data_IF_172734330499
#
_entry.id   IF_172734330499
#
_cell.length_a   1.000
_cell.length_b   1.000
_cell.length_c   1.000
_cell.angle_alpha   90.00
_cell.angle_beta   90.00
_cell.angle_gamma   90.00
#
_symmetry.space_group_name_H-M   'P 1'
#
loop_
_entity.id
_entity.type
_entity.pdbx_description
1 polymer ?
#
# COMPACT_ATOMS: atom_id res chain seq x y z
N UNK A 1 -32.12 -32.06 -8.08
CA UNK A 1 -31.18 -32.67 -9.14
C UNK A 1 -31.55 -31.90 -10.42
N UNK A 2 -30.90 -31.05 -10.55
CA UNK A 2 -29.80 -30.60 -11.22
C UNK A 2 -30.04 -30.77 -13.21
N UNK A 3 -30.08 -29.77 -13.75
CA UNK A 3 -29.26 -28.80 -14.54
C UNK A 3 -30.22 -28.38 -15.84
N UNK A 4 -29.42 -26.69 -16.23
CA UNK A 4 -28.65 -26.38 -16.12
C UNK A 4 -29.08 -24.64 -16.83
N UNK A 5 -28.75 -23.82 -16.03
CA UNK A 5 -28.63 -22.30 -16.71
C UNK A 5 -27.41 -22.18 -17.33
N UNK A 6 -27.44 -21.67 -18.60
CA UNK A 6 -25.87 -21.02 -18.88
C UNK A 6 -26.62 -19.69 -19.73
N UNK A 7 -26.57 -18.69 -19.06
CA UNK A 7 -26.78 -17.27 -19.27
C UNK A 7 -24.91 -16.76 -19.22
N UNK A 8 -24.51 -16.65 -20.59
CA UNK A 8 -23.52 -15.57 -20.89
C UNK A 8 -23.63 -14.37 -20.36
N UNK A 9 -22.77 -14.44 -19.54
CA UNK A 9 -22.80 -13.11 -18.56
C UNK A 9 -21.51 -12.43 -19.58
N UNK A 10 -21.52 -11.56 -20.80
CA UNK A 10 -21.09 -10.49 -21.27
C UNK A 10 -20.71 -9.41 -20.80
N UNK A 11 -19.23 -9.12 -20.01
CA UNK A 11 -18.37 -8.55 -19.09
C UNK A 11 -18.62 -7.24 -20.22
N UNK A 12 -19.47 -6.27 -20.26
CA UNK A 12 -19.46 -5.19 -20.80
C UNK A 12 -18.08 -4.22 -19.60
N UNK A 13 -16.80 -4.44 -20.64
CA UNK A 13 -15.79 -3.54 -19.98
C UNK A 13 -16.48 -2.15 -20.39
N UNK A 14 -17.40 -1.48 -19.43
CA UNK A 14 -17.52 0.18 -19.42
C UNK A 14 -15.88 0.93 -19.51
N UNK A 15 -15.37 1.18 -20.16
CA UNK A 15 -14.38 1.77 -20.53
C UNK A 15 -15.29 3.10 -20.04
N UNK A 16 -14.69 4.00 -18.72
CA UNK A 16 -15.14 4.92 -18.87
C UNK A 16 -13.93 6.20 -19.53
N UNK A 17 -14.78 6.35 -20.42
CA UNK A 17 -13.99 7.76 -21.18
C UNK A 17 -14.39 8.88 -19.87
N UNK A 18 -12.85 9.02 -19.57
CA UNK A 18 -12.56 9.89 -18.47
C UNK A 18 -12.77 11.29 -19.53
N UNK A 19 -13.49 12.36 -18.77
CA UNK A 19 -13.72 13.86 -19.25
C UNK A 19 -12.71 14.24 -19.91
N UNK A 20 -12.30 14.95 -20.92
CA UNK A 20 -11.03 16.03 -20.94
C UNK A 20 -11.03 16.86 -19.81
N UNK A 21 -9.57 16.93 -19.59
CA UNK A 21 -9.09 17.81 -18.11
C UNK A 21 -9.09 16.82 -17.25
N UNK A 22 -9.45 15.68 -17.14
CA UNK A 22 -9.25 15.25 -16.23
C UNK A 22 -7.70 14.77 -15.60
N UNK A 23 -7.13 15.62 -14.55
CA UNK A 23 -5.89 14.75 -14.22
C UNK A 23 -6.23 13.17 -13.84
N UNK A 24 -5.09 12.24 -14.61
CA UNK A 24 -5.33 10.96 -13.93
C UNK A 24 -3.99 10.41 -12.68
N UNK A 25 -4.61 10.19 -11.88
CA UNK A 25 -3.83 9.62 -10.47
C UNK A 25 -3.31 8.23 -10.65
N UNK A 26 -2.08 7.87 -10.24
CA UNK A 26 -1.51 6.58 -10.05
C UNK A 26 -0.28 6.64 -8.78
N UNK A 27 -0.79 5.75 -8.24
CA UNK A 27 0.53 5.56 -6.85
C UNK A 27 1.35 3.95 -7.49
N UNK A 28 2.52 4.72 -6.80
CA UNK A 28 3.86 3.87 -7.02
C UNK A 28 4.22 3.53 -5.48
N UNK A 29 4.80 2.15 -4.88
CA UNK A 29 5.42 1.62 -4.20
C UNK A 29 6.65 2.30 -4.60
N UNK A 30 7.38 2.71 -3.37
CA UNK A 30 8.94 3.18 -3.55
C UNK A 30 9.74 1.75 -3.76
N UNK A 31 10.72 2.20 -4.57
CA UNK A 31 11.76 1.30 -5.28
C UNK A 31 10.91 -0.07 -6.35
N UNK A 32 9.92 0.47 -6.91
CA UNK A 32 9.28 -0.70 -7.99
C UNK A 32 9.07 0.48 -9.05
N UNK A 33 8.68 -0.60 -10.45
CA UNK A 33 8.91 0.32 -11.15
C UNK A 33 7.32 0.80 -11.68
N UNK A 34 7.08 1.91 -12.73
CA UNK A 34 5.78 2.44 -13.12
C UNK A 34 5.41 2.87 -14.30
N UNK A 35 4.56 2.62 -15.27
CA UNK A 35 4.45 2.79 -16.40
C UNK A 35 3.09 3.99 -16.60
N UNK A 36 3.72 5.15 -17.04
CA UNK A 36 2.95 6.06 -17.07
C UNK A 36 1.98 6.20 -18.71
N UNK A 37 0.79 5.96 -18.88
CA UNK A 37 0.34 6.17 -19.61
C UNK A 37 -1.09 6.75 -19.89
N UNK A 38 -1.60 7.25 -21.14
CA UNK A 38 -3.02 7.76 -21.41
C UNK A 38 -3.69 7.37 -22.37
N UNK A 39 -5.00 6.70 -22.29
CA UNK A 39 -5.84 6.12 -23.01
C UNK A 39 -5.90 7.12 -23.85
N UNK A 40 -6.55 6.28 -25.00
CA UNK A 40 -6.67 7.06 -26.37
C UNK A 40 -5.58 8.00 -26.98
N UNK A 41 -4.20 8.22 -27.01
CA UNK A 41 -3.75 8.74 -27.79
C UNK A 41 -3.90 9.01 -28.87
N UNK A 42 -4.39 10.02 -29.64
CA UNK A 42 -4.64 10.31 -31.17
C UNK A 42 -3.00 9.37 -31.70
N UNK A 43 -3.68 9.05 -32.96
CA UNK A 43 -3.24 8.25 -34.00
C UNK A 43 -2.28 9.21 -35.01
N UNK A 44 -1.26 8.92 -35.31
CA UNK A 44 -0.60 9.73 -36.37
C UNK A 44 -0.14 11.09 -36.23
N UNK A 45 0.92 11.42 -34.55
CA UNK A 45 1.21 12.41 -34.26
C UNK A 45 2.93 12.12 -34.91
N UNK A 46 3.34 13.82 -34.99
CA UNK A 46 4.60 13.80 -35.66
C UNK A 46 5.66 13.99 -34.35
N UNK A 47 5.17 14.05 -33.03
CA UNK A 47 6.33 14.59 -31.60
C UNK A 47 5.74 14.29 -30.36
N UNK A 48 6.02 13.91 -29.51
CA UNK A 48 5.43 13.22 -28.50
C UNK A 48 6.98 13.51 -27.11
N UNK A 49 6.79 14.45 -26.43
CA UNK A 49 7.47 14.57 -25.17
C UNK A 49 6.85 14.38 -24.18
N UNK A 50 7.35 13.86 -22.75
CA UNK A 50 7.42 13.46 -21.37
C UNK A 50 8.17 14.86 -20.61
N UNK A 51 7.20 15.19 -19.52
CA UNK A 51 7.75 16.16 -18.42
C UNK A 51 7.73 15.95 -17.32
N UNK A 52 8.25 15.70 -16.44
CA UNK A 52 8.37 15.59 -15.12
C UNK A 52 7.68 16.79 -13.84
N UNK A 53 8.00 18.02 -14.57
CA UNK A 53 7.47 19.73 -14.12
C UNK A 53 6.63 20.07 -15.13
N UNK A 54 6.43 21.38 -15.13
CA UNK A 54 5.78 22.48 -16.31
C UNK A 54 7.12 22.97 -17.62
N UNK A 55 8.32 22.42 -16.75
CA UNK A 55 9.78 23.09 -17.47
C UNK A 55 10.79 21.85 -18.10
N UNK A 56 10.75 20.89 -17.17
CA UNK A 56 11.36 19.86 -16.99
C UNK A 56 11.26 18.69 -17.78
N UNK A 57 11.79 18.77 -19.25
CA UNK A 57 11.63 17.61 -20.02
C UNK A 57 12.44 16.51 -20.13
N UNK A 58 11.76 14.99 -20.14
CA UNK A 58 12.45 14.01 -19.93
C UNK A 58 12.78 13.19 -20.99
N UNK A 59 11.79 12.85 -21.99
CA UNK A 59 12.12 12.42 -23.29
C UNK A 59 11.47 13.02 -24.25
N UNK A 60 11.77 13.04 -25.58
CA UNK A 60 10.86 13.60 -26.92
C UNK A 60 11.46 12.85 -27.58
N UNK A 61 10.50 12.74 -28.67
CA UNK A 61 10.52 11.54 -29.65
C UNK A 61 9.98 12.59 -30.96
N UNK A 62 10.71 12.36 -31.75
CA UNK A 62 10.64 13.10 -33.32
C UNK A 62 10.62 12.74 -33.88
N UNK A 63 10.03 12.43 -35.29
CA UNK A 63 10.11 12.27 -36.40
C UNK A 63 11.37 11.33 -36.77
N UNK A 64 11.17 10.01 -35.68
CA UNK A 64 11.54 8.63 -35.30
C UNK A 64 12.63 8.74 -34.25
N UNK A 65 13.37 9.76 -34.22
CA UNK A 65 14.37 9.86 -33.38
C UNK A 65 14.14 10.10 -31.65
N UNK A 66 14.62 9.12 -30.66
CA UNK A 66 14.16 9.94 -29.22
C UNK A 66 15.57 10.54 -28.86
N UNK A 67 15.22 11.38 -28.00
CA UNK A 67 16.42 12.34 -27.37
C UNK A 67 15.79 12.64 -25.42
N UNK A 68 16.69 11.93 -25.28
CA UNK A 68 16.68 11.61 -23.55
C UNK A 68 17.35 13.02 -23.02
N UNK A 69 16.59 13.82 -21.45
CA UNK A 69 17.64 14.90 -21.32
C UNK A 69 18.11 14.67 -20.44
N UNK A 70 19.53 15.58 -20.00
CA UNK A 70 20.33 14.94 -18.70
C UNK A 70 19.48 15.55 -17.16
N UNK A 71 18.23 14.64 -17.07
CA UNK A 71 17.45 14.97 -15.74
C UNK A 71 17.78 13.71 -14.62
N UNK A 72 17.07 13.36 -13.91
CA UNK A 72 17.34 12.94 -12.64
C UNK A 72 16.75 11.22 -12.80
N UNK A 73 15.77 11.12 -13.97
CA UNK A 73 15.21 10.05 -14.65
C UNK A 73 16.31 9.59 -16.28
N UNK A 74 17.24 9.70 -16.17
CA UNK A 74 18.52 9.29 -16.90
C UNK A 74 18.88 8.22 -17.11
N UNK A 75 18.79 7.25 -17.70
CA UNK A 75 19.58 5.39 -17.84
C UNK A 75 18.08 4.82 -16.95
N UNK A 76 17.03 5.22 -16.52
CA UNK A 76 15.55 4.99 -15.65
C UNK A 76 14.28 4.98 -16.30
N UNK A 77 13.95 6.27 -16.98
CA UNK A 77 13.22 6.12 -17.72
C UNK A 77 13.30 5.65 -19.52
N UNK A 78 12.20 5.06 -19.92
CA UNK A 78 12.39 4.71 -21.25
C UNK A 78 10.78 5.23 -21.36
N UNK A 79 10.97 5.38 -23.37
CA UNK A 79 9.36 5.84 -23.80
C UNK A 79 9.31 4.39 -24.66
N UNK A 80 7.93 4.05 -24.32
CA UNK A 80 7.33 3.17 -25.38
C UNK A 80 7.04 3.78 -26.59
N UNK A 81 7.07 3.36 -27.90
CA UNK A 81 6.98 4.03 -29.32
C UNK A 81 5.73 3.55 -29.55
N UNK A 82 5.24 2.63 -29.36
CA UNK A 82 3.91 1.91 -29.83
C UNK A 82 2.71 2.81 -29.24
N UNK A 83 2.92 2.35 -27.30
CA UNK A 83 2.02 3.25 -26.54
C UNK A 83 2.03 4.15 -26.36
N UNK A 84 3.12 5.46 -26.73
CA UNK A 84 3.56 6.76 -25.94
C UNK A 84 3.96 6.60 -24.62
N UNK A 85 3.89 5.31 -23.53
CA UNK A 85 3.91 5.45 -22.11
C UNK A 85 5.24 5.67 -21.90
N UNK A 86 5.46 6.07 -20.42
CA UNK A 86 6.74 5.94 -20.11
C UNK A 86 6.81 5.66 -18.55
N UNK A 87 7.67 4.49 -19.29
CA UNK A 87 8.20 3.25 -17.94
C UNK A 87 9.40 4.04 -17.62
N UNK A 88 9.29 4.23 -15.59
CA UNK A 88 10.22 4.95 -14.98
C UNK A 88 10.85 3.65 -14.12
N UNK A 89 11.98 3.35 -14.05
CA UNK A 89 12.35 1.92 -13.23
C UNK A 89 12.43 2.72 -11.63
N UNK A 90 12.01 1.63 -10.65
CA UNK A 90 12.90 2.24 -8.90
C UNK A 90 12.75 3.60 -8.82
N UNK A 91 11.20 3.77 -8.93
CA UNK A 91 10.63 5.11 -8.41
C UNK A 91 11.00 5.33 -6.91
N UNK A 92 11.26 6.55 -6.91
CA UNK A 92 11.53 7.35 -5.03
C UNK A 92 10.23 8.17 -4.99
N UNK A 93 10.37 8.59 -3.48
CA UNK A 93 9.61 9.58 -2.61
C UNK A 93 10.16 10.93 -3.72
N UNK A 94 10.95 11.42 -3.92
CA UNK A 94 11.54 12.18 -4.67
C UNK A 94 10.80 12.43 -6.16
N UNK A 95 10.50 11.02 -6.93
CA UNK A 95 10.22 11.36 -7.86
C UNK A 95 8.41 11.22 -8.44
N UNK A 96 7.94 11.63 -6.73
CA UNK A 96 6.31 12.23 -7.19
C UNK A 96 6.29 13.42 -7.44
N UNK A 97 5.43 13.71 -8.58
CA UNK A 97 5.32 14.78 -9.17
C UNK A 97 3.91 15.02 -9.81
N UNK A 98 3.15 15.90 -10.58
CA UNK A 98 2.48 15.98 -11.82
C UNK A 98 3.59 15.84 -13.27
N UNK A 99 3.40 14.48 -14.00
CA UNK A 99 4.40 14.45 -15.17
C UNK A 99 3.07 14.71 -16.43
N UNK A 100 3.43 15.24 -17.76
CA UNK A 100 3.41 15.93 -18.77
C UNK A 100 3.52 15.31 -19.94
N UNK A 101 2.77 14.74 -20.30
CA UNK A 101 2.31 14.72 -21.89
C UNK A 101 1.79 14.93 -22.85
N UNK A 102 2.74 15.74 -23.33
CA UNK A 102 3.02 16.31 -24.88
C UNK A 102 2.44 16.43 -25.94
N UNK A 103 1.52 16.06 -26.54
CA UNK A 103 1.68 15.40 -28.43
C UNK A 103 1.44 16.20 -29.26
N UNK A 104 2.02 16.21 -30.44
CA UNK A 104 1.57 17.01 -31.63
C UNK A 104 1.14 16.45 -32.76
N UNK A 105 0.10 16.76 -32.76
CA UNK A 105 -0.68 16.13 -34.19
C UNK A 105 -0.27 17.33 -35.44
N UNK A 106 -0.60 16.58 -36.78
CA UNK A 106 -0.35 16.93 -38.00
C UNK A 106 -1.29 18.47 -38.27
N UNK A 107 -2.75 18.41 -37.56
CA UNK A 107 -3.15 19.35 -37.20
C UNK A 107 -2.85 20.63 -36.65
N UNK A 108 -1.73 20.68 -36.24
CA UNK A 108 -0.64 22.07 -35.67
C UNK A 108 -1.33 22.50 -33.65
N UNK A 109 -2.19 21.36 -33.18
CA UNK A 109 -2.84 21.37 -32.23
C UNK A 109 -2.38 20.99 -31.36
N UNK A 110 -1.39 21.53 -30.20
CA UNK A 110 -0.93 20.47 -29.23
C UNK A 110 -1.96 20.30 -28.10
N UNK A 111 -1.70 18.79 -27.90
CA UNK A 111 -2.61 18.22 -26.92
C UNK A 111 -1.47 17.93 -25.65
N UNK A 112 -1.92 18.15 -24.12
CA UNK A 112 -1.61 17.95 -22.87
C UNK A 112 -2.24 17.09 -22.10
N UNK A 113 -1.41 16.33 -21.53
CA UNK A 113 -2.58 14.98 -20.26
C UNK A 113 -1.50 15.45 -18.84
N UNK A 114 -2.35 14.91 -18.33
CA UNK A 114 -1.55 15.26 -16.68
C UNK A 114 -1.82 13.96 -15.90
N UNK A 115 -0.56 13.46 -15.42
CA UNK A 115 -0.34 12.17 -14.41
C UNK A 115 0.08 12.65 -13.06
N UNK A 116 -0.42 12.71 -12.17
CA UNK A 116 0.23 12.26 -11.19
C UNK A 116 0.34 11.44 -10.31
N UNK A 117 1.67 11.34 -10.25
CA UNK A 117 2.46 10.16 -9.75
C UNK A 117 2.65 10.25 -7.58
N UNK A 118 1.67 9.67 -7.05
CA UNK A 118 2.29 9.47 -5.70
C UNK A 118 2.98 8.41 -5.22
N UNK A 119 4.55 8.52 -5.16
CA UNK A 119 4.98 7.50 -4.23
C UNK A 119 5.00 7.33 -2.84
N UNK A 120 4.57 5.98 -2.67
CA UNK A 120 4.16 5.77 -0.88
C UNK A 120 5.12 4.86 -0.74
N UNK A 121 5.57 4.67 0.65
CA UNK A 121 6.20 3.98 1.16
C UNK A 121 5.66 2.27 1.64
N UNK A 122 5.72 1.46 1.89
CA UNK A 122 5.16 0.08 2.42
C UNK A 122 4.82 0.77 3.70
N UNK A 123 3.39 0.14 4.59
CA UNK A 123 3.07 0.34 5.71
C UNK A 123 3.93 -0.76 6.35
N UNK A 124 4.35 0.15 7.70
CA UNK A 124 4.90 -1.15 8.65
C UNK A 124 3.89 -1.81 9.12
N UNK A 125 4.35 -3.21 9.61
CA UNK A 125 3.65 -3.81 10.53
C UNK A 125 3.29 -3.33 11.87
N UNK A 126 1.60 -3.21 11.90
CA UNK A 126 0.95 -2.93 13.08
C UNK A 126 0.82 -3.62 14.49
N UNK A 127 1.09 -2.65 15.71
CA UNK A 127 0.68 -3.49 16.47
C UNK A 127 -0.32 -3.43 17.50
N UNK A 128 -1.02 -4.71 17.93
CA UNK A 128 -2.19 -3.86 18.63
C UNK A 128 -1.60 -4.30 20.20
N UNK A 129 -2.15 -3.49 20.85
CA UNK A 129 -2.09 -3.19 22.30
C UNK A 129 -3.75 -3.76 22.96
N UNK A 130 -3.40 -3.93 24.39
CA UNK A 130 -4.83 -3.69 24.51
C UNK A 130 -4.59 -2.78 25.45
N UNK A 131 -5.22 -1.72 25.42
CA UNK A 131 -5.39 -0.86 26.71
C UNK A 131 -6.16 -1.15 27.73
N UNK A 132 -7.26 -1.49 27.47
CA UNK A 132 -8.47 -1.66 28.85
C UNK A 132 -8.98 -3.41 28.20
N UNK A 133 -8.85 -4.44 29.82
CA UNK A 133 -9.30 -5.53 29.68
C UNK A 133 -9.84 -5.38 31.01
N UNK A 134 -11.61 -5.55 31.05
CA UNK A 134 -12.40 -5.49 32.58
C UNK A 134 -13.62 -6.29 32.66
N UNK A 135 -13.22 -7.43 32.87
CA UNK A 135 -14.60 -7.85 33.52
C UNK A 135 -15.74 -7.88 34.26
N UNK A 136 -16.76 -7.33 33.93
CA UNK A 136 -18.28 -7.06 35.10
C UNK A 136 -19.06 -7.81 34.56
N UNK A 137 -19.79 -8.16 35.32
CA UNK A 137 -20.91 -8.99 35.40
C UNK A 137 -20.92 -9.95 34.32
N UNK A 138 -19.99 -10.56 33.94
CA UNK A 138 -19.96 -11.59 32.51
C UNK A 138 -20.13 -11.63 31.28
N UNK A 139 -19.46 -10.06 31.49
CA UNK A 139 -19.04 -9.47 30.48
C UNK A 139 -17.77 -8.91 30.31
N UNK A 140 -16.85 -8.50 29.24
CA UNK A 140 -15.76 -8.20 29.42
C UNK A 140 -15.94 -6.94 28.21
N UNK A 141 -15.19 -5.61 29.19
CA UNK A 141 -14.87 -4.70 28.09
C UNK A 141 -13.71 -4.76 27.60
N UNK A 142 -13.51 -4.56 26.61
CA UNK A 142 -12.47 -4.83 25.62
C UNK A 142 -11.90 -3.58 25.07
N UNK A 143 -10.87 -3.07 24.92
CA UNK A 143 -9.95 -1.63 24.27
C UNK A 143 -8.92 -1.79 23.85
N UNK A 144 -8.66 -1.80 22.29
CA UNK A 144 -7.52 -2.50 22.00
C UNK A 144 -7.36 -1.48 20.96
N UNK A 145 -5.95 -1.48 20.49
CA UNK A 145 -5.16 0.14 19.84
C UNK A 145 -4.45 -0.46 19.22
N UNK A 146 -4.41 -0.49 17.51
CA UNK A 146 -3.62 -0.35 16.63
C UNK A 146 -2.51 0.46 16.13
N UNK A 147 -1.64 0.29 16.71
CA UNK A 147 -0.14 1.46 16.39
C UNK A 147 0.52 1.33 15.39
N UNK A 148 0.82 2.27 14.83
CA UNK A 148 1.92 2.38 13.49
C UNK A 148 2.66 3.13 13.58
N UNK A 149 3.92 3.34 13.15
CA UNK A 149 4.82 4.35 13.28
C UNK A 149 4.31 5.75 12.20
N UNK A 150 4.09 6.73 12.89
CA UNK A 150 3.09 7.69 11.69
C UNK A 150 2.98 7.75 10.54
N UNK A 151 1.79 7.30 10.11
CA UNK A 151 1.91 7.29 8.96
C UNK A 151 0.11 7.52 8.63
N UNK A 152 -0.31 8.14 7.70
CA UNK A 152 -1.62 8.44 7.54
C UNK A 152 -2.23 7.14 6.27
N UNK A 153 -2.93 6.26 7.91
CA UNK A 153 -3.55 5.21 7.04
C UNK A 153 -4.71 4.94 7.23
N UNK A 154 -5.27 3.56 6.63
CA UNK A 154 -6.98 3.16 6.76
C UNK A 154 -6.51 2.22 7.36
N UNK A 155 -7.59 2.21 8.91
CA UNK A 155 -7.19 1.22 9.16
C UNK A 155 -8.82 0.15 9.24
N UNK A 156 -8.65 -1.38 9.06
CA UNK A 156 -9.71 -2.16 8.94
C UNK A 156 -9.19 -3.38 10.19
N UNK A 157 -10.37 -3.23 11.12
CA UNK A 157 -10.73 -4.61 11.43
C UNK A 157 -10.89 -5.81 11.66
N UNK A 158 -11.10 -6.61 12.02
CA UNK A 158 -11.51 -8.14 11.55
C UNK A 158 -11.52 -9.01 12.93
N UNK A 159 -12.26 -10.08 13.20
CA UNK A 159 -12.70 -11.01 13.79
C UNK A 159 -13.41 -12.15 13.53
N UNK A 160 -13.62 -13.49 13.63
CA UNK A 160 -13.78 -14.85 13.82
C UNK A 160 -14.57 -14.69 12.98
N UNK A 161 -15.93 -13.75 13.11
CA UNK A 161 -17.64 -13.81 12.18
C UNK A 161 -17.47 -12.94 10.94
N UNK A 162 -15.61 -12.49 10.96
CA UNK A 162 -15.71 -11.29 9.56
C UNK A 162 -15.18 -10.01 10.29
N UNK A 163 -15.83 -8.76 8.88
CA UNK A 163 -15.51 -7.63 9.29
C UNK A 163 -16.28 -6.84 10.67
N UNK A 164 -15.48 -6.18 11.13
CA UNK A 164 -16.49 -5.19 12.22
C UNK A 164 -16.88 -4.23 11.11
N UNK A 165 -18.71 -3.53 11.51
CA UNK A 165 -19.12 -2.46 10.82
C UNK A 165 -18.36 -0.94 10.09
N UNK A 166 -18.23 -0.60 8.87
CA UNK A 166 -17.23 0.32 8.83
C UNK A 166 -17.29 1.63 9.75
N UNK A 167 -18.15 1.94 10.67
CA UNK A 167 -18.09 2.80 11.81
C UNK A 167 -16.72 2.30 12.24
N UNK A 168 -16.30 1.52 12.87
CA UNK A 168 -14.78 1.09 13.36
C UNK A 168 -13.63 1.01 12.79
N UNK A 169 -13.37 1.61 11.87
CA UNK A 169 -12.56 2.35 10.80
C UNK A 169 -11.49 3.09 11.34
N UNK A 170 -11.56 2.94 12.82
CA UNK A 170 -10.36 3.67 13.39
C UNK A 170 -9.29 2.96 14.05
N UNK A 171 -8.04 3.36 14.43
CA UNK A 171 -7.23 3.10 15.48
C UNK A 171 -7.52 2.28 16.89
N UNK A 172 -8.54 2.81 17.62
CA UNK A 172 -9.23 2.09 18.54
C UNK A 172 -10.05 1.15 18.30
N UNK A 173 -10.27 0.01 18.87
CA UNK A 173 -11.30 -0.90 18.51
C UNK A 173 -11.75 -0.63 20.17
N UNK A 174 -13.42 -0.50 20.10
CA UNK A 174 -14.04 -0.74 21.54
C UNK A 174 -14.83 -1.99 21.70
N UNK A 175 -15.09 -3.11 22.23
CA UNK A 175 -16.15 -3.59 22.35
C UNK A 175 -16.38 -4.41 23.71
N UNK A 176 -17.53 -4.66 23.70
CA UNK A 176 -18.11 -5.01 24.78
C UNK A 176 -18.35 -6.96 24.41
N UNK A 177 -18.11 -7.78 25.02
CA UNK A 177 -17.87 -9.32 24.85
C UNK A 177 -18.92 -10.35 25.68
N UNK A 178 -19.74 -10.78 25.64
CA UNK A 178 -20.03 -12.17 26.29
C UNK A 178 -19.72 -13.29 25.91
N UNK A 179 -20.03 -14.03 26.85
CA UNK A 179 -19.22 -15.10 26.91
C UNK A 179 -19.67 -16.56 25.67
N UNK A 180 -20.99 -16.06 24.77
CA UNK A 180 -21.20 -16.44 23.82
C UNK A 180 -20.91 -16.28 22.57
N UNK A 181 -20.44 -14.86 22.04
CA UNK A 181 -20.20 -14.69 20.77
C UNK A 181 -18.59 -13.48 21.09
N UNK A 182 -17.85 -13.88 22.01
CA UNK A 182 -16.62 -13.52 21.81
C UNK A 182 -15.51 -14.84 20.70
N UNK A 183 -15.17 -13.48 20.12
CA UNK A 183 -13.92 -14.14 19.19
C UNK A 183 -12.68 -14.96 19.44
N UNK A 184 -12.22 -15.51 18.74
CA UNK A 184 -10.63 -16.38 19.39
C UNK A 184 -9.67 -15.16 18.96
N UNK A 185 -10.06 -14.56 17.51
CA UNK A 185 -8.63 -13.33 17.52
C UNK A 185 -9.37 -12.16 17.58
N UNK A 186 -8.73 -11.04 16.89
CA UNK A 186 -9.34 -10.09 16.85
C UNK A 186 -7.83 -9.63 15.42
N UNK A 187 -7.92 -9.06 14.86
CA UNK A 187 -7.07 -8.40 13.62
C UNK A 187 -7.09 -7.40 13.62
N UNK A 188 -5.83 -6.36 13.41
CA UNK A 188 -5.61 -5.08 12.70
C UNK A 188 -5.49 -4.66 11.51
N UNK A 189 -6.13 -4.44 10.39
CA UNK A 189 -5.21 -4.18 9.35
C UNK A 189 -4.88 -3.09 8.88
N UNK A 190 -3.87 -2.13 8.58
CA UNK A 190 -3.59 -0.58 8.21
C UNK A 190 -3.18 -0.90 7.12
N UNK A 191 -3.59 -0.09 5.44
CA UNK A 191 -3.48 -0.27 4.54
C UNK A 191 -3.09 1.45 3.87
N UNK A 192 -2.42 1.75 3.12
CA UNK A 192 -2.18 2.58 2.22
C UNK A 192 -2.93 2.00 0.62
N UNK A 193 -2.87 2.99 -0.65
CA UNK A 193 -3.30 2.41 -1.73
C UNK A 193 -2.36 1.40 -2.30
N UNK A 194 -1.01 0.99 -2.04
CA UNK A 194 0.06 0.44 -2.37
C UNK A 194 0.42 -1.02 -1.91
N UNK A 195 0.01 -1.15 -0.38
CA UNK A 195 0.47 -2.20 0.47
C UNK A 195 -0.74 -2.32 1.62
N UNK A 196 -0.99 -3.18 2.30
CA UNK A 196 -1.37 -3.34 3.60
C UNK A 196 -0.66 -4.67 4.34
N UNK A 197 -0.45 -4.36 5.66
CA UNK A 197 -0.06 -4.98 6.97
C UNK A 197 -1.25 -5.52 7.87
N UNK A 198 -1.28 -6.53 8.69
CA UNK A 198 -1.91 -6.66 9.55
C UNK A 198 -1.16 -7.34 10.57
N UNK A 199 -1.73 -7.44 12.03
CA UNK A 199 -1.22 -7.57 13.14
C UNK A 199 -2.84 -8.54 13.82
N UNK A 200 -2.49 -9.73 14.73
CA UNK A 200 -3.27 -10.36 14.86
C UNK A 200 -3.15 -10.83 16.43
N UNK A 201 -4.07 -10.69 17.30
CA UNK A 201 -4.01 -10.79 19.09
C UNK A 201 -5.28 -12.13 18.96
N UNK A 202 -4.47 -13.34 19.70
CA UNK A 202 -5.41 -14.15 20.13
C UNK A 202 -6.09 -14.33 21.42
N UNK A 203 -7.00 -14.42 21.64
CA UNK A 203 -7.72 -15.24 23.03
C UNK A 203 -7.89 -16.73 23.26
N UNK A 204 -6.89 -17.13 24.62
CA UNK A 204 -7.10 -18.58 24.77
C UNK A 204 -8.71 -19.24 25.42
N UNK A 205 -9.35 -17.97 25.68
CA UNK A 205 -10.81 -18.42 26.64
C UNK A 205 -11.42 -16.74 27.20
N UNK A 206 -12.55 -17.15 26.99
CA UNK A 206 -13.35 -15.46 27.10
C UNK A 206 -12.50 -14.11 28.61
N UNK A 207 -12.14 -13.29 27.79
CA UNK A 207 -11.50 -12.00 28.56
C UNK A 207 -10.67 -12.63 28.92
N UNK A 208 -9.61 -13.24 28.58
CA UNK A 208 -8.18 -14.20 28.55
C UNK A 208 -7.38 -13.91 27.29
N UNK A 209 -6.77 -12.71 27.03
CA UNK A 209 -5.39 -13.02 25.89
C UNK A 209 -4.39 -14.11 26.64
N UNK A 210 -4.33 -14.65 24.91
CA UNK A 210 -3.05 -15.13 24.83
C UNK A 210 -1.90 -14.46 25.49
N UNK A 211 -0.56 -15.73 26.46
CA UNK A 211 0.37 -14.61 26.32
C UNK A 211 1.32 -14.88 24.81
N UNK A 212 1.67 -13.53 24.53
CA UNK A 212 2.86 -13.83 23.45
C UNK A 212 4.14 -14.03 23.73
N UNK A 213 4.27 -15.26 22.96
CA UNK A 213 5.45 -15.76 23.46
C UNK A 213 6.54 -15.18 22.89
N UNK A 214 6.88 -13.64 23.28
CA UNK A 214 7.84 -13.20 23.11
C UNK A 214 9.63 -13.85 24.05
N UNK A 215 9.77 -14.27 23.46
CA UNK A 215 11.44 -15.37 24.25
C UNK A 215 11.93 -14.18 24.81
N UNK A 216 12.13 -14.30 26.60
CA UNK A 216 12.95 -13.48 27.69
C UNK A 216 13.40 -15.08 27.90
N UNK A 217 14.52 -15.93 27.21
CA UNK A 217 15.34 -16.83 27.94
C UNK A 217 16.43 -15.85 28.15
N UNK A 218 16.62 -15.59 29.19
CA UNK A 218 18.12 -15.09 30.35
C UNK A 218 18.43 -17.02 30.14
N UNK A 219 19.70 -17.29 29.51
CA UNK A 219 19.97 -18.62 29.08
C UNK A 219 20.34 -18.74 30.63
N UNK A 220 20.23 -19.72 31.94
CA UNK A 220 20.50 -19.84 32.92
C UNK A 220 22.28 -20.58 32.52
N UNK A 221 22.28 -20.97 31.36
CA UNK A 221 23.65 -21.73 31.12
C UNK A 221 25.13 -19.72 31.35
N UNK A 222 24.50 -19.11 30.56
CA UNK A 222 25.30 -17.68 30.96
C UNK A 222 25.59 -17.34 32.47
N UNK A 223 24.44 -17.33 33.42
CA UNK A 223 24.41 -17.31 34.80
C UNK A 223 26.15 -18.26 35.48
N UNK A 224 25.42 -19.70 34.53
CA UNK A 224 26.92 -20.72 35.03
C UNK A 224 27.95 -20.54 34.72
N UNK A 225 28.12 -19.81 33.32
CA UNK A 225 29.62 -19.63 32.92
C UNK A 225 30.37 -18.45 33.45
N UNK A 226 29.59 -17.54 34.06
CA UNK A 226 29.97 -16.36 35.12
C UNK A 226 30.22 -16.71 36.16
N UNK A 227 29.71 -17.66 37.38
CA UNK A 227 29.90 -18.31 38.37
C UNK A 227 31.46 -19.11 38.08
N UNK A 228 31.55 -19.81 37.43
CA UNK A 228 32.60 -20.37 36.51
C UNK A 228 33.94 -20.26 36.35
N UNK A 229 33.87 -19.03 35.38
CA UNK A 229 34.86 -18.14 35.33
C UNK A 229 35.14 -17.25 36.53
N UNK A 230 34.38 -16.88 37.33
CA UNK A 230 34.91 -16.21 38.47
C UNK A 230 35.09 -16.95 39.15
N UNK A 231 35.14 -18.40 39.77
CA UNK A 231 35.97 -19.18 40.65
C UNK A 231 37.58 -19.68 40.32
N UNK A 232 37.33 -19.67 38.63
CA UNK A 232 38.31 -20.29 38.62
C UNK A 232 39.76 -19.12 38.46
N UNK A 233 39.03 -17.76 38.87
CA UNK A 233 40.23 -16.51 38.77
C UNK A 233 40.59 -16.16 40.22
N UNK A 234 40.08 -16.96 40.95
CA UNK A 234 40.42 -16.80 42.70
C UNK A 234 40.86 -17.76 42.99
N UNK A 235 41.80 -18.74 42.39
CA UNK A 235 42.56 -19.87 42.66
C UNK A 235 43.74 -19.80 41.87
#
# INVERSE_FOLDING_TARGET
>A
LHLASSSCYLFFLLSFTKPDGSECSEFALSGSNVSLQIANLPEGYSSLAWFYTVDQKIVEWELGDCKYFDTKFKDRARLDLQSGALHIQKVKKEDESTYILKVNGDTRNEKNWKIMLTVLDPVPKPIIKIQKMQEVNNSCYLMLSCVIQDQHVNYTWYQESGLFPKELQSSVLEITLVPQNYSKFYSCQVSNPVSSQKDTIYFTSFCQPALSSGIAWTAPWLVIMVTTVLSLLWT
#
